data_IF_663437580623
#
_entry.id   IF_663437580623
#
_cell.length_a   1.000
_cell.length_b   1.000
_cell.length_c   1.000
_cell.angle_alpha   90.00
_cell.angle_beta   90.00
_cell.angle_gamma   90.00
#
_symmetry.space_group_name_H-M   'P 1'
#
loop_
_entity.id
_entity.type
_entity.pdbx_description
1 polymer ?
#
# COMPACT_ATOMS: atom_id res chain seq x y z
N UNK A 1 -0.58 16.75 5.38
CA UNK A 1 -0.63 15.54 4.88
C UNK A 1 -1.69 14.90 4.85
N UNK A 2 -2.46 14.74 3.79
CA UNK A 2 -4.06 14.40 4.04
C UNK A 2 -3.45 12.76 4.31
N UNK A 3 -3.66 11.90 4.69
CA UNK A 3 -3.74 10.29 4.25
C UNK A 3 -4.30 9.68 3.72
N UNK A 4 -3.97 9.00 2.94
CA UNK A 4 -4.32 8.40 1.23
C UNK A 4 -4.77 6.69 2.42
N UNK A 5 -5.54 7.05 2.93
CA UNK A 5 -6.23 5.79 3.55
C UNK A 5 -7.85 5.94 3.68
N UNK A 6 -7.98 4.13 3.03
CA UNK A 6 -9.31 3.81 2.73
C UNK A 6 -9.38 2.90 3.72
N UNK A 7 -11.15 2.10 3.78
CA UNK A 7 -11.34 1.05 4.02
C UNK A 7 -11.81 -0.03 2.87
N UNK A 8 -10.90 -1.36 2.44
CA UNK A 8 -11.15 -1.86 1.19
C UNK A 8 -11.93 -3.38 1.45
N UNK A 9 -12.38 -3.28 2.87
CA UNK A 9 -12.41 -5.42 3.52
C UNK A 9 -12.50 -6.63 3.10
N UNK A 10 -11.19 -6.64 2.13
CA UNK A 10 -11.00 -8.02 1.59
C UNK A 10 -9.83 -8.29 2.51
N UNK A 11 -9.91 -9.18 3.67
CA UNK A 11 -8.88 -9.64 4.48
C UNK A 11 -8.85 -10.83 3.68
N UNK A 12 -7.38 -11.37 3.29
CA UNK A 12 -7.26 -12.79 2.98
C UNK A 12 -7.21 -13.80 3.46
N UNK A 13 -6.94 -13.31 5.19
CA UNK A 13 -7.09 -14.31 6.36
C UNK A 13 -8.21 -14.65 6.95
N UNK A 14 -8.94 -13.77 6.93
CA UNK A 14 -10.34 -13.47 7.94
C UNK A 14 -11.30 -13.34 7.47
N UNK A 15 -11.56 -12.99 5.82
CA UNK A 15 -12.25 -12.14 5.10
C UNK A 15 -13.20 -11.20 5.98
N UNK A 16 -12.92 -10.47 6.90
CA UNK A 16 -12.91 -9.52 7.52
C UNK A 16 -13.12 -8.00 6.71
N UNK A 17 -14.53 -7.52 6.76
CA UNK A 17 -14.84 -6.36 6.15
C UNK A 17 -13.78 -5.11 6.75
N UNK A 18 -12.94 -5.01 7.49
CA UNK A 18 -12.83 -3.83 7.92
C UNK A 18 -11.29 -3.89 7.31
N UNK A 19 -10.57 -4.22 6.69
CA UNK A 19 -8.87 -4.30 6.43
C UNK A 19 -9.02 -2.26 5.61
N UNK A 20 -8.06 -1.96 6.09
CA UNK A 20 -7.78 -0.86 5.87
C UNK A 20 -6.29 -0.38 4.91
N UNK A 21 -6.53 -0.10 3.71
CA UNK A 21 -5.54 0.56 3.01
C UNK A 21 -5.23 1.58 2.70
N UNK A 22 -3.62 1.75 3.08
CA UNK A 22 -3.05 2.81 3.58
C UNK A 22 -1.62 3.14 2.13
N UNK A 23 -1.71 4.37 2.06
CA UNK A 23 -0.56 4.71 1.29
C UNK A 23 0.26 5.54 1.46
N UNK A 24 1.44 5.37 1.74
CA UNK A 24 2.67 6.14 1.49
C UNK A 24 3.47 7.08 1.01
N UNK A 25 3.65 8.19 0.36
CA UNK A 25 5.00 8.17 -0.24
C UNK A 25 5.88 9.26 0.63
N UNK A 26 7.16 8.82 0.28
CA UNK A 26 8.39 9.46 0.41
C UNK A 26 8.90 9.74 -0.32
N UNK A 27 9.55 11.01 -0.69
CA UNK A 27 9.89 12.04 -1.63
C UNK A 27 11.47 12.60 -1.04
N UNK A 28 12.38 12.18 -1.66
CA UNK A 28 13.58 12.93 -0.92
C UNK A 28 14.43 13.20 -2.54
N UNK A 29 15.78 13.81 -2.50
CA UNK A 29 16.19 14.83 -3.67
C UNK A 29 17.21 13.72 -4.56
N UNK A 30 17.35 12.36 -4.08
CA UNK A 30 17.58 11.26 -5.14
C UNK A 30 16.89 9.85 -4.46
N UNK A 31 15.77 9.77 -4.13
CA UNK A 31 15.11 8.83 -3.34
C UNK A 31 13.79 8.74 -3.24
N UNK A 32 12.85 8.31 -4.30
CA UNK A 32 10.98 7.99 -4.15
C UNK A 32 10.79 6.44 -3.30
N UNK A 33 10.16 6.71 -2.75
CA UNK A 33 9.15 5.60 -1.47
C UNK A 33 8.07 5.55 -2.22
N UNK A 34 7.42 4.37 -2.62
CA UNK A 34 6.17 4.08 -2.55
C UNK A 34 6.08 2.85 -1.54
N UNK A 35 5.11 3.21 -0.95
CA UNK A 35 5.06 2.37 0.57
C UNK A 35 3.12 1.83 0.54
N UNK A 36 3.26 0.93 0.66
CA UNK A 36 1.36 0.39 0.65
C UNK A 36 1.32 -0.63 1.54
N UNK A 37 0.31 -0.43 2.97
CA UNK A 37 0.19 -0.77 4.08
C UNK A 37 -1.36 -1.22 3.64
N UNK A 38 -1.85 -2.80 3.74
CA UNK A 38 -3.09 -3.82 4.06
C UNK A 38 -3.01 -3.98 5.50
N UNK A 39 -3.76 -3.27 6.77
CA UNK A 39 -4.00 -3.73 7.93
C UNK A 39 -5.50 -4.19 8.09
N UNK A 40 -5.59 -5.67 9.10
CA UNK A 40 -6.61 -6.03 9.31
C UNK A 40 -6.75 -5.94 10.39
N UNK A 41 -8.14 -5.27 11.60
CA UNK A 41 -7.98 -4.82 12.78
C UNK A 41 -8.58 -6.10 13.48
N UNK A 42 -9.29 -7.12 12.60
CA UNK A 42 -10.00 -8.33 13.15
C UNK A 42 -9.36 -9.19 13.57
N UNK A 43 -8.27 -9.29 12.57
CA UNK A 43 -7.12 -10.84 12.70
C UNK A 43 -5.95 -9.98 13.14
N UNK A 44 -5.58 -8.97 13.03
CA UNK A 44 -4.30 -8.21 13.19
C UNK A 44 -3.49 -8.70 11.87
N UNK A 45 -3.93 -9.00 10.78
CA UNK A 45 -3.33 -9.50 9.60
C UNK A 45 -2.60 -8.20 9.09
N UNK A 46 -1.45 -8.16 8.43
CA UNK A 46 -0.70 -6.86 7.84
C UNK A 46 0.12 -7.46 6.49
N UNK A 47 -0.57 -6.79 5.54
CA UNK A 47 0.65 -6.81 4.42
C UNK A 47 1.41 -5.48 4.01
N UNK A 48 2.31 -5.75 3.49
CA UNK A 48 3.59 -4.28 3.43
C UNK A 48 4.15 -4.66 2.69
N UNK A 49 4.07 -3.41 1.26
CA UNK A 49 4.89 -3.54 0.03
C UNK A 49 5.75 -2.03 0.38
N UNK A 50 7.08 -1.86 -0.64
CA UNK A 50 7.45 -0.93 -0.52
C UNK A 50 7.96 -0.86 -1.82
N UNK A 51 8.06 0.12 -3.08
CA UNK A 51 8.77 0.42 -4.25
C UNK A 51 9.53 1.74 -4.03
N UNK A 52 11.08 1.37 -3.88
CA UNK A 52 12.10 2.24 -3.97
C UNK A 52 12.27 3.08 -5.59
N UNK A 53 12.54 3.85 -6.00
CA UNK A 53 13.15 4.38 -7.14
C UNK A 53 14.47 3.92 -7.54
N UNK A 54 15.20 3.38 -6.53
CA UNK A 54 16.73 3.22 -6.49
C UNK A 54 16.74 1.77 -6.97
N UNK A 55 16.24 1.06 -6.71
CA UNK A 55 15.94 -0.53 -6.27
C UNK A 55 15.44 -0.86 -8.32
N UNK A 56 16.85 -1.58 -8.69
CA UNK A 56 17.04 -1.67 -10.46
C UNK A 56 16.17 -2.93 -10.41
N UNK A 57 15.85 -4.12 -9.54
CA UNK A 57 15.09 -4.83 -9.24
C UNK A 57 13.23 -4.92 -9.03
N UNK A 58 12.84 -3.53 -9.07
CA UNK A 58 11.48 -2.85 -8.85
C UNK A 58 10.85 -3.05 -10.44
N UNK A 59 10.42 -4.46 -10.59
CA UNK A 59 9.60 -4.86 -11.78
C UNK A 59 8.25 -4.37 -11.69
N UNK A 60 7.46 -3.16 -11.07
CA UNK A 60 6.48 -2.64 -10.47
C UNK A 60 6.20 -1.71 -11.84
N UNK A 61 5.82 -1.77 -12.62
CA UNK A 61 5.17 -0.67 -13.83
C UNK A 61 4.55 0.37 -13.13
N UNK A 62 3.82 0.33 -12.26
CA UNK A 62 3.23 1.44 -11.34
C UNK A 62 3.14 1.02 -9.69
N UNK A 63 3.87 1.92 -9.25
CA UNK A 63 4.71 1.88 -7.38
C UNK A 63 3.12 2.92 -7.07
N UNK A 64 2.55 3.23 -7.51
CA UNK A 64 1.06 3.93 -7.26
C UNK A 64 -0.59 3.24 -7.54
N UNK A 65 0.11 1.83 -7.77
CA UNK A 65 -1.14 0.21 -7.82
C UNK A 65 -0.87 0.11 -6.48
N UNK A 66 -1.73 -0.31 -5.62
CA UNK A 66 -1.66 -1.45 -4.39
C UNK A 66 -2.09 -2.65 -5.10
N UNK A 67 -0.77 -3.49 -4.54
CA UNK A 67 -0.55 -5.07 -5.07
C UNK A 67 -1.49 -6.04 -4.83
N UNK A 68 -2.35 -5.30 -3.22
CA UNK A 68 -3.25 -6.02 -2.96
C UNK A 68 -4.43 -5.97 -2.95
N UNK A 69 -5.15 -4.70 -3.49
CA UNK A 69 -6.72 -4.38 -3.97
C UNK A 69 -6.93 -3.62 -5.06
N UNK A 70 -5.55 -3.86 -6.24
CA UNK A 70 -5.89 -2.91 -7.09
C UNK A 70 -5.93 -1.20 -6.89
N UNK A 71 -6.44 -0.65 -5.92
CA UNK A 71 -6.37 0.79 -5.64
C UNK A 71 -5.04 1.53 -6.06
N UNK A 72 -5.61 2.98 -7.17
CA UNK A 72 -4.34 3.61 -7.58
C UNK A 72 -4.55 4.83 -6.18
N UNK A 73 -3.33 5.28 -6.18
CA UNK A 73 -2.83 6.58 -5.12
C UNK A 73 -3.01 7.75 -6.23
N UNK A 74 -3.69 8.73 -4.85
CA UNK A 74 -3.86 10.26 -5.61
C UNK A 74 -5.00 10.56 -6.63
N UNK A 75 -6.33 9.30 -6.54
CA UNK A 75 -7.72 9.63 -6.93
C UNK A 75 -8.32 9.69 -6.03
#
# INVERSE_FOLDING_TARGET
>A
MPREQIVVGDCPQCQGVNTTCKYNRFESEDLRIDSWEHKCPDCGHRLTTAYRSDDEDTLVEEPMLCPYCGRRAGV
#
